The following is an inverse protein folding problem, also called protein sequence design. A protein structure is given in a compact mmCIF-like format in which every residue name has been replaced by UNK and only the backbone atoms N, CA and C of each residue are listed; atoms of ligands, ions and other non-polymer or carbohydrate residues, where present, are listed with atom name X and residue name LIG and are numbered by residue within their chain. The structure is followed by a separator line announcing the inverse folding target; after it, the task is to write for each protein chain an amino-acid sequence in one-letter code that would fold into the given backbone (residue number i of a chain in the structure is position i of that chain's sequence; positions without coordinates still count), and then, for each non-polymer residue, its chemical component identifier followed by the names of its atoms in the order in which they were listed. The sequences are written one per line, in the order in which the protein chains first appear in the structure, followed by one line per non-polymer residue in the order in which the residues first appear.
data_IF_675091446372
#
_entry.id   IF_675091446372
#
_cell.length_a   1.000
_cell.length_b   1.000
_cell.length_c   1.000
_cell.angle_alpha   90.00
_cell.angle_beta   90.00
_cell.angle_gamma   90.00
#
_symmetry.space_group_name_H-M   'P 1'
#
loop_
_entity.id
_entity.type
_entity.pdbx_description
1 polymer ?
#
# COMPACT_ATOMS: atom_id res chain seq x y z
N UNK A 1 -25.08 -27.51 56.92
CA UNK A 1 -26.05 -26.47 56.39
C UNK A 1 -24.71 -25.15 56.53
N UNK A 2 -24.35 -24.70 55.25
CA UNK A 2 -23.11 -23.48 55.11
C UNK A 2 -22.18 -23.49 54.56
N UNK A 3 -21.63 -24.49 53.44
CA UNK A 3 -21.18 -24.41 52.16
C UNK A 3 -22.05 -24.74 50.88
N UNK A 4 -23.26 -25.54 51.21
CA UNK A 4 -23.88 -25.69 50.12
C UNK A 4 -24.84 -24.92 49.81
N UNK A 5 -25.45 -24.08 50.97
CA UNK A 5 -26.28 -22.56 51.02
C UNK A 5 -25.49 -21.68 50.14
N UNK A 6 -24.45 -21.38 50.35
CA UNK A 6 -23.55 -20.65 49.77
C UNK A 6 -23.39 -20.59 48.11
N UNK A 7 -23.24 -22.21 48.15
CA UNK A 7 -22.89 -22.22 47.02
C UNK A 7 -24.24 -22.28 46.18
N UNK A 8 -25.42 -22.34 46.44
CA UNK A 8 -26.34 -22.27 46.00
C UNK A 8 -26.93 -20.84 45.78
N UNK A 9 -26.43 -20.15 46.83
CA UNK A 9 -26.79 -18.36 46.44
C UNK A 9 -25.98 -17.69 45.30
N UNK A 10 -25.17 -18.72 45.45
CA UNK A 10 -23.84 -18.27 43.80
C UNK A 10 -23.98 -18.56 42.77
N UNK A 11 -25.02 -19.43 42.39
CA UNK A 11 -25.56 -20.23 41.44
C UNK A 11 -26.66 -19.26 41.44
N UNK A 12 -27.73 -19.07 42.02
CA UNK A 12 -28.70 -18.67 41.65
C UNK A 12 -28.49 -16.75 41.50
N UNK A 13 -27.55 -16.36 42.10
CA UNK A 13 -27.00 -14.77 41.06
C UNK A 13 -26.68 -14.80 39.89
N UNK A 14 -25.54 -16.00 39.92
CA UNK A 14 -25.19 -16.03 38.29
C UNK A 14 -25.90 -16.78 37.50
N UNK A 15 -26.98 -17.10 37.55
CA UNK A 15 -28.34 -17.50 36.77
C UNK A 15 -29.49 -16.30 36.77
N UNK A 16 -29.28 -15.13 37.96
CA UNK A 16 -30.47 -14.34 37.82
C UNK A 16 -30.44 -13.08 36.57
N UNK A 17 -31.17 -13.07 35.75
CA UNK A 17 -31.18 -11.65 35.03
C UNK A 17 -30.79 -10.35 35.51
N UNK A 18 -29.91 -9.98 34.50
CA UNK A 18 -29.55 -8.06 35.04
C UNK A 18 -30.24 -7.56 34.18
N UNK A 19 -30.46 -6.54 33.98
CA UNK A 19 -30.44 -5.54 33.50
C UNK A 19 -29.54 -4.33 32.73
N UNK A 20 -28.62 -4.71 31.37
CA UNK A 20 -27.53 -4.25 30.75
C UNK A 20 -27.99 -3.00 29.56
N UNK A 21 -27.33 -2.02 30.15
CA UNK A 21 -27.84 -0.92 29.32
C UNK A 21 -27.25 -1.29 27.63
N UNK A 22 -28.22 -1.56 26.83
CA UNK A 22 -28.36 -2.01 25.32
C UNK A 22 -27.38 -3.36 24.99
N UNK A 23 -27.51 -4.39 26.34
CA UNK A 23 -28.24 -6.52 25.98
C UNK A 23 -29.40 -6.17 27.15
N UNK A 24 -29.97 -5.38 27.58
CA UNK A 24 -31.30 -5.72 27.90
C UNK A 24 -31.19 -6.65 29.38
N UNK A 25 -32.46 -7.59 29.74
CA UNK A 25 -32.49 -8.69 30.25
C UNK A 25 -31.43 -9.79 30.36
N UNK A 26 -29.95 -10.07 30.91
CA UNK A 26 -29.12 -11.25 30.69
C UNK A 26 -28.82 -11.24 32.09
N UNK A 27 -27.95 -12.22 31.86
CA UNK A 27 -27.15 -13.42 32.66
C UNK A 27 -26.07 -12.79 32.35
N UNK A 28 -25.11 -12.75 34.07
CA UNK A 28 -23.88 -12.18 33.32
C UNK A 28 -23.04 -13.20 32.74
N UNK A 29 -23.07 -15.06 32.76
CA UNK A 29 -22.73 -15.32 31.43
C UNK A 29 -22.72 -15.12 30.11
N UNK A 30 -24.42 -14.55 29.52
CA UNK A 30 -24.52 -14.01 28.48
C UNK A 30 -24.15 -12.91 28.24
N UNK A 31 -23.98 -12.09 29.06
CA UNK A 31 -23.64 -10.47 28.38
C UNK A 31 -21.85 -10.85 28.65
N UNK A 32 -21.15 -11.39 29.20
CA UNK A 32 -19.73 -11.82 28.83
C UNK A 32 -19.48 -12.04 27.68
N UNK A 33 -19.87 -13.39 26.98
CA UNK A 33 -20.36 -13.71 25.70
C UNK A 33 -21.12 -12.95 24.76
N UNK A 34 -21.59 -12.31 24.58
CA UNK A 34 -22.00 -11.21 24.03
C UNK A 34 -20.84 -10.39 23.58
N UNK A 35 -20.16 -9.61 24.93
CA UNK A 35 -19.13 -8.44 24.57
C UNK A 35 -17.39 -9.32 23.97
N UNK A 36 -17.42 -10.53 24.09
CA UNK A 36 -16.18 -11.28 23.48
C UNK A 36 -16.55 -11.60 22.08
N UNK A 37 -18.11 -11.83 21.99
CA UNK A 37 -18.72 -11.82 20.48
C UNK A 37 -18.17 -10.04 19.57
N UNK A 38 -18.78 -8.92 20.24
CA UNK A 38 -18.34 -7.97 19.60
C UNK A 38 -16.92 -7.24 19.66
N UNK A 39 -16.26 -7.99 20.51
CA UNK A 39 -14.71 -7.55 20.50
C UNK A 39 -14.24 -8.74 19.04
N UNK A 40 -14.79 -9.73 19.12
CA UNK A 40 -14.47 -10.42 17.81
C UNK A 40 -14.57 -10.07 16.31
N UNK A 41 -15.77 -9.34 16.40
CA UNK A 41 -16.53 -8.97 15.12
C UNK A 41 -15.60 -7.57 14.84
N UNK A 42 -15.13 -6.77 15.66
CA UNK A 42 -14.65 -5.29 15.68
C UNK A 42 -13.17 -5.82 15.81
N UNK A 43 -12.32 -6.82 15.84
CA UNK A 43 -11.24 -7.25 15.71
C UNK A 43 -11.27 -7.90 14.18
N UNK A 44 -12.29 -8.70 14.09
CA UNK A 44 -12.07 -9.16 12.54
C UNK A 44 -12.50 -8.09 11.63
N UNK A 45 -13.07 -7.02 11.84
CA UNK A 45 -13.49 -6.00 10.99
C UNK A 45 -11.89 -4.62 11.04
N UNK A 46 -11.52 -4.45 11.64
CA UNK A 46 -10.37 -3.83 12.01
C UNK A 46 -9.13 -4.50 10.87
N UNK A 47 -9.55 -5.80 11.30
CA UNK A 47 -8.18 -6.29 10.46
C UNK A 47 -8.41 -6.33 8.92
N UNK A 48 -9.39 -6.35 8.42
CA UNK A 48 -10.35 -6.26 7.22
C UNK A 48 -9.81 -5.02 6.52
N UNK A 49 -10.07 -3.77 7.21
CA UNK A 49 -9.75 -2.75 7.15
C UNK A 49 -8.73 -2.14 6.93
N UNK A 50 -7.65 -2.25 7.89
CA UNK A 50 -6.16 -2.58 8.02
C UNK A 50 -5.40 -3.77 6.31
N UNK A 51 -5.99 -4.31 5.86
CA UNK A 51 -5.40 -5.34 4.84
C UNK A 51 -5.71 -3.87 3.12
N UNK A 52 -7.21 -3.63 3.23
CA UNK A 52 -7.73 -2.70 2.27
C UNK A 52 -6.86 -1.93 2.32
N UNK A 53 -6.78 -0.87 3.28
CA UNK A 53 -5.83 0.60 3.89
C UNK A 53 -4.59 0.14 2.86
N UNK A 54 -3.72 -0.95 2.86
CA UNK A 54 -2.19 -1.60 3.00
C UNK A 54 -2.30 -2.22 1.30
N UNK A 55 -3.68 -2.56 0.76
CA UNK A 55 -3.72 -3.32 -1.10
C UNK A 55 -3.63 -1.09 -1.55
N UNK A 56 -4.46 -0.60 -1.14
CA UNK A 56 -4.32 0.69 -1.32
C UNK A 56 -3.47 1.26 -1.44
N UNK A 57 -2.78 1.58 -0.06
CA UNK A 57 -1.24 2.18 -0.14
C UNK A 57 -0.26 1.52 -1.05
N UNK A 58 -0.15 0.44 -1.26
CA UNK A 58 0.64 -0.35 -2.24
C UNK A 58 0.54 0.09 -3.92
N UNK A 59 -0.79 0.01 -3.70
CA UNK A 59 -1.64 0.47 -5.03
C UNK A 59 -0.92 1.77 -5.88
N UNK A 60 -1.30 2.98 -4.66
CA UNK A 60 -0.87 4.47 -4.80
C UNK A 60 0.41 4.17 -5.08
N UNK A 61 1.39 3.42 -4.41
CA UNK A 61 3.29 3.57 -4.05
C UNK A 61 3.11 3.05 -5.51
N UNK A 62 2.81 1.75 -6.16
CA UNK A 62 3.16 1.54 -7.43
C UNK A 62 2.59 2.52 -8.61
N UNK A 63 1.46 3.11 -8.49
CA UNK A 63 1.51 4.20 -9.18
C UNK A 63 2.39 5.72 -9.30
N UNK A 64 3.04 5.97 -8.52
CA UNK A 64 3.49 6.74 -8.15
C UNK A 64 4.89 6.66 -8.90
N UNK A 65 5.37 5.38 -8.53
CA UNK A 65 6.48 5.15 -8.90
C UNK A 65 6.53 4.87 -10.69
N UNK A 66 5.36 4.33 -11.02
CA UNK A 66 5.01 4.21 -12.46
C UNK A 66 5.00 5.82 -13.45
N UNK A 67 4.79 6.96 -12.74
CA UNK A 67 4.43 8.27 -13.17
C UNK A 67 5.60 8.36 -12.91
N UNK A 68 6.72 8.88 -11.63
CA UNK A 68 7.90 9.20 -11.52
C UNK A 68 9.40 8.18 -11.44
N UNK A 69 8.66 6.86 -11.76
CA UNK A 69 10.18 6.23 -11.92
C UNK A 69 10.43 6.64 -13.56
N UNK A 70 11.51 6.83 -13.53
CA UNK A 70 12.27 7.45 -14.46
C UNK A 70 13.50 5.72 -14.72
N UNK A 71 13.08 5.43 -16.04
CA UNK A 71 13.95 3.95 -16.05
C UNK A 71 15.11 4.63 -16.56
N UNK A 72 16.34 4.10 -15.74
CA UNK A 72 17.59 4.25 -15.82
C UNK A 72 17.92 3.50 -17.41
N UNK A 73 17.49 2.69 -17.48
CA UNK A 73 17.68 1.73 -18.92
C UNK A 73 16.96 2.56 -20.05
N UNK A 74 16.17 2.94 -19.87
CA UNK A 74 15.47 4.25 -20.96
C UNK A 74 16.18 5.84 -21.33
N UNK A 75 16.54 6.29 -19.85
CA UNK A 75 17.67 7.25 -19.68
C UNK A 75 19.11 6.77 -20.44
N UNK A 76 19.71 5.54 -19.98
CA UNK A 76 20.97 5.07 -20.82
C UNK A 76 20.84 5.12 -22.12
N UNK A 77 19.80 4.79 -22.85
CA UNK A 77 19.60 4.24 -24.08
C UNK A 77 19.35 5.54 -24.62
N UNK A 78 18.34 6.46 -24.18
CA UNK A 78 18.57 8.25 -25.04
C UNK A 78 19.67 8.58 -24.56
N UNK A 79 20.70 8.80 -23.71
CA UNK A 79 21.91 8.78 -23.66
C UNK A 79 23.06 8.20 -24.64
N UNK A 80 22.83 7.25 -24.92
CA UNK A 80 23.74 5.97 -26.14
C UNK A 80 22.88 6.68 -27.31
N UNK A 81 21.82 7.21 -27.67
CA UNK A 81 21.23 7.85 -28.46
C UNK A 81 21.69 9.11 -28.67
N UNK A 82 21.70 9.71 -27.83
CA UNK A 82 22.67 11.58 -27.83
C UNK A 82 23.87 11.06 -28.23
N UNK A 83 24.50 10.62 -27.68
CA UNK A 83 26.04 10.27 -28.36
C UNK A 83 26.21 9.91 -29.77
N UNK A 84 25.24 8.78 -30.09
CA UNK A 84 25.05 8.62 -31.92
C UNK A 84 24.84 9.55 -32.78
N UNK A 85 23.72 10.48 -32.06
CA UNK A 85 23.71 11.65 -33.21
C UNK A 85 24.63 12.69 -32.85
N UNK A 86 25.16 12.84 -31.34
CA UNK A 86 26.50 13.60 -31.75
C UNK A 86 27.57 13.30 -32.39
N UNK A 87 27.93 12.30 -32.40
CA UNK A 87 29.19 11.24 -33.35
C UNK A 87 28.67 11.43 -35.24
N UNK A 88 27.73 11.40 -35.30
CA UNK A 88 26.78 11.43 -36.86
C UNK A 88 26.99 12.70 -37.34
N UNK A 89 26.61 13.77 -36.07
CA UNK A 89 26.52 15.52 -36.69
C UNK A 89 28.18 15.78 -36.44
N UNK A 90 29.58 15.31 -36.21
CA UNK A 90 30.59 15.06 -36.24
C UNK A 90 31.09 15.06 -37.69
N UNK A 91 30.40 13.73 -38.54
CA UNK A 91 30.66 12.86 -39.36
C UNK A 91 30.26 14.02 -40.46
N UNK A 92 28.84 14.81 -40.21
CA UNK A 92 28.39 15.62 -41.59
C UNK A 92 29.11 17.38 -41.19
N UNK A 93 30.06 17.40 -40.24
CA UNK A 93 30.84 18.66 -40.11
C UNK A 93 31.88 18.50 -41.07
N UNK A 94 32.29 17.23 -40.79
CA UNK A 94 33.85 16.94 -41.70
C UNK A 94 33.28 16.69 -42.97
N UNK A 95 32.55 15.87 -43.47
CA UNK A 95 32.35 16.17 -44.66
C UNK A 95 31.70 17.39 -44.85
N UNK A 96 30.98 18.56 -44.49
CA UNK A 96 31.13 19.62 -45.21
C UNK A 96 32.61 20.62 -45.15
N UNK A 97 33.46 19.87 -44.05
CA UNK A 97 34.57 20.83 -44.10
C UNK A 97 35.11 20.37 -45.77
N UNK A 98 35.24 19.19 -45.77
CA UNK A 98 35.92 18.56 -47.40
C UNK A 98 35.50 18.85 -48.20
N UNK A 99 34.04 19.25 -48.25
CA UNK A 99 33.27 19.85 -49.72
C UNK A 99 33.88 21.38 -49.65
N UNK A 100 33.54 22.06 -48.27
CA UNK A 100 34.09 22.95 -48.76
C UNK A 100 35.70 23.63 -49.35
N UNK A 101 36.56 22.92 -48.75
CA UNK A 101 37.81 22.83 -48.82
C UNK A 101 38.06 22.53 -50.69
N UNK A 102 37.26 21.62 -51.05
CA UNK A 102 37.62 20.71 -52.14
C UNK A 102 36.79 21.74 -53.61
N UNK A 103 36.16 22.91 -52.87
CA UNK A 103 35.44 24.14 -53.91
C UNK A 103 36.68 25.47 -54.02
N UNK A 104 37.22 25.60 -52.89
CA UNK A 104 38.47 26.05 -52.43
C UNK A 104 39.38 26.39 -53.64
N UNK A 105 39.83 24.88 -53.63
CA UNK A 105 40.67 24.21 -54.50
C UNK A 105 40.48 24.19 -56.02
N UNK A 106 38.84 24.14 -56.21
CA UNK A 106 38.56 24.37 -57.78
C UNK A 106 38.70 25.83 -57.96
N UNK A 107 38.19 27.10 -57.06
CA UNK A 107 38.33 28.33 -57.56
C UNK A 107 39.84 28.81 -57.34
N UNK A 108 40.47 28.32 -56.74
CA UNK A 108 42.04 28.50 -57.06
C UNK A 108 42.91 28.64 -58.51
#
# INVERSE_FOLDING_TARGET
SGNSDNLQALINISTEPLEIANLGSVTVGQACSSIISNIGIYSQQNQTEVDAASNVYSAAQNQQSSVSGVSMDEEAVNLITYQQIYEANLKVISAGAEIFDSVLEMCS
#
